data_IF_381604279254
#
_entry.id   IF_381604279254
#
_cell.length_a   1.000
_cell.length_b   1.000
_cell.length_c   1.000
_cell.angle_alpha   90.00
_cell.angle_beta   90.00
_cell.angle_gamma   90.00
#
_symmetry.space_group_name_H-M   'P 1'
#
loop_
_entity.id
_entity.type
_entity.pdbx_description
1 polymer ?
#
# COMPACT_ATOMS: atom_id res chain seq x y z
N UNK A 1 -3.72 8.59 -10.15
CA UNK A 1 -5.04 8.96 -11.45
C UNK A 1 -6.35 9.75 -11.01
N UNK A 2 -6.72 8.73 -10.11
CA UNK A 2 -8.04 9.49 -9.37
C UNK A 2 -7.84 10.66 -9.17
N UNK A 3 -6.63 10.96 -8.20
CA UNK A 3 -6.76 12.55 -7.52
C UNK A 3 -6.92 13.59 -8.50
N UNK A 4 -6.12 13.20 -9.73
CA UNK A 4 -6.09 14.19 -10.72
C UNK A 4 -7.46 14.47 -11.37
N UNK A 5 -8.42 12.51 -11.61
CA UNK A 5 -9.44 13.06 -12.13
C UNK A 5 -10.87 14.14 -11.29
N UNK A 6 -10.32 13.85 -9.73
CA UNK A 6 -11.42 14.49 -9.02
C UNK A 6 -10.65 16.40 -8.44
N UNK A 7 -10.20 16.86 -9.70
CA UNK A 7 -9.53 18.27 -9.45
C UNK A 7 -8.24 18.10 -8.17
N UNK A 8 -7.41 17.42 -7.66
CA UNK A 8 -7.00 17.36 -6.73
C UNK A 8 -7.54 17.76 -5.29
N UNK A 9 -8.69 17.33 -5.12
CA UNK A 9 -9.77 17.12 -3.76
C UNK A 9 -8.56 16.35 -2.88
N UNK A 10 -9.16 16.81 -1.95
CA UNK A 10 -8.68 16.13 -1.11
C UNK A 10 -9.35 15.24 0.15
N UNK A 11 -8.75 13.87 0.57
CA UNK A 11 -9.28 12.75 0.76
C UNK A 11 -9.39 11.43 0.34
N UNK A 12 -9.16 11.77 -0.99
CA UNK A 12 -9.40 10.96 -1.84
C UNK A 12 -8.49 9.63 -2.13
N UNK A 13 -7.24 10.06 -1.71
CA UNK A 13 -6.08 8.96 -1.55
C UNK A 13 -6.47 8.38 -0.18
N UNK A 14 -7.25 8.90 0.87
CA UNK A 14 -6.96 8.44 2.31
C UNK A 14 -8.57 7.76 2.33
N UNK A 15 -9.35 7.88 1.15
CA UNK A 15 -10.74 7.26 1.22
C UNK A 15 -10.20 5.74 0.54
N UNK A 16 -9.28 5.67 -0.61
CA UNK A 16 -9.16 4.48 -1.33
C UNK A 16 -7.96 3.70 -0.64
N UNK A 17 -7.28 4.21 0.24
CA UNK A 17 -6.42 3.72 1.12
C UNK A 17 -7.07 3.04 2.24
N UNK A 18 -8.16 3.88 3.48
CA UNK A 18 -8.77 3.34 4.14
C UNK A 18 -9.93 2.34 3.69
N UNK A 19 -10.48 2.48 2.72
CA UNK A 19 -11.28 0.97 1.94
C UNK A 19 -10.19 0.23 1.60
N UNK A 20 -9.16 0.00 1.45
CA UNK A 20 -8.59 -1.06 1.04
C UNK A 20 -8.69 -1.54 2.05
N UNK A 21 -7.51 -0.69 3.66
CA UNK A 21 -7.28 -1.57 4.42
C UNK A 21 -8.76 -2.02 5.72
N UNK A 22 -9.69 -1.37 5.16
CA UNK A 22 -11.06 -1.99 5.80
C UNK A 22 -11.27 -3.39 4.95
N UNK A 23 -10.97 -3.65 3.58
CA UNK A 23 -11.45 -4.77 2.81
C UNK A 23 -10.49 -5.63 3.70
N UNK A 24 -9.81 -5.75 3.77
CA UNK A 24 -7.98 -5.89 3.78
C UNK A 24 -8.06 -6.88 5.30
N UNK A 25 -8.61 -5.74 6.61
CA UNK A 25 -8.55 -6.28 7.89
C UNK A 25 -9.98 -7.11 8.10
N UNK A 26 -10.94 -6.36 7.26
CA UNK A 26 -12.28 -7.63 7.72
C UNK A 26 -12.26 -8.79 6.71
N UNK A 27 -11.53 -8.86 5.32
CA UNK A 27 -11.50 -10.25 4.84
C UNK A 27 -10.54 -10.91 5.53
N UNK A 28 -8.93 -11.17 5.43
CA UNK A 28 -7.58 -11.63 5.99
C UNK A 28 -7.54 -11.47 7.81
N UNK A 29 -7.85 -10.43 8.38
CA UNK A 29 -7.39 -9.64 9.84
C UNK A 29 -8.52 -10.21 10.81
N UNK A 30 -9.59 -10.14 10.66
CA UNK A 30 -10.67 -10.45 11.59
C UNK A 30 -11.28 -11.77 11.63
N UNK A 31 -11.14 -12.64 10.85
CA UNK A 31 -11.46 -13.95 10.46
C UNK A 31 -10.31 -14.74 11.34
N UNK A 32 -9.57 -14.20 11.81
CA UNK A 32 -7.84 -14.97 12.19
C UNK A 32 -7.63 -14.09 13.43
N UNK A 33 -8.03 -15.48 14.67
CA UNK A 33 -8.04 -15.53 15.79
C UNK A 33 -6.18 -14.77 15.99
N UNK A 34 -5.39 -15.45 15.42
CA UNK A 34 -3.86 -15.01 15.86
C UNK A 34 -3.26 -14.03 15.29
N UNK A 35 -4.35 -12.88 14.48
CA UNK A 35 -3.65 -11.71 13.73
C UNK A 35 -4.80 -10.66 14.46
N UNK A 36 -5.62 -10.62 15.35
CA UNK A 36 -6.33 -9.81 16.01
C UNK A 36 -5.26 -8.78 16.41
N UNK A 37 -4.14 -9.20 17.19
CA UNK A 37 -3.75 -8.04 17.88
C UNK A 37 -2.64 -7.36 16.73
N UNK A 38 -2.83 -7.33 15.87
CA UNK A 38 -2.09 -6.81 14.55
C UNK A 38 -3.23 -5.73 14.04
N UNK A 39 -4.40 -5.73 14.56
CA UNK A 39 -5.41 -4.71 13.63
C UNK A 39 -5.35 -3.23 13.68
N UNK A 40 -4.36 -2.77 15.06
CA UNK A 40 -3.93 -1.32 15.00
C UNK A 40 -2.47 -1.27 14.05
N UNK A 41 -1.56 -2.09 14.22
CA UNK A 41 -0.62 -2.20 13.29
C UNK A 41 -1.23 -1.99 11.76
N UNK A 42 -1.59 -2.62 11.52
CA UNK A 42 -2.28 -2.42 9.86
C UNK A 42 -3.13 -1.03 10.19
N UNK A 43 -3.80 -0.66 10.64
CA UNK A 43 -4.59 0.42 11.01
C UNK A 43 -3.85 1.73 10.65
N UNK A 44 -2.96 1.67 11.14
CA UNK A 44 -1.72 2.82 11.20
C UNK A 44 -0.73 2.88 9.81
N UNK A 45 -1.15 1.88 9.27
CA UNK A 45 -1.16 1.96 7.44
C UNK A 45 -1.74 3.45 6.89
N UNK A 46 -2.90 3.99 7.55
CA UNK A 46 -3.70 4.68 6.97
C UNK A 46 -2.83 6.10 6.44
N UNK A 47 -1.90 6.16 7.99
CA UNK A 47 -1.57 7.83 7.89
C UNK A 47 -0.83 8.15 6.95
N UNK A 48 0.06 6.89 6.25
CA UNK A 48 0.94 7.90 4.93
C UNK A 48 -0.09 8.26 3.76
N UNK A 49 -1.29 7.59 3.51
CA UNK A 49 -2.18 7.73 2.58
C UNK A 49 -2.53 9.31 2.81
N UNK A 50 -2.74 9.61 4.38
CA UNK A 50 -3.69 10.89 4.58
C UNK A 50 -2.57 12.05 3.95
N UNK A 51 -0.77 11.31 4.84
CA UNK A 51 0.45 12.41 4.38
C UNK A 51 0.21 12.15 3.03
N UNK A 52 -0.25 11.37 1.49
CA UNK A 52 -0.04 11.79 0.33
C UNK A 52 -1.15 12.73 0.01
N UNK A 53 -2.48 12.61 0.62
CA UNK A 53 -3.53 13.63 0.33
C UNK A 53 -3.48 15.19 0.84
N UNK A 54 -2.89 15.49 2.09
CA UNK A 54 -2.17 16.69 2.50
C UNK A 54 -1.27 17.05 1.55
N UNK A 55 -0.04 16.66 1.42
CA UNK A 55 0.99 17.07 0.36
C UNK A 55 0.43 17.03 -0.98
N UNK A 56 -0.29 16.19 -1.52
CA UNK A 56 -0.93 17.11 -3.25
C UNK A 56 -1.79 17.86 -3.19
N UNK A 57 -2.48 17.91 -2.14
CA UNK A 57 -3.10 18.98 -2.44
C UNK A 57 -2.31 20.18 -1.87
N UNK A 58 -1.30 20.70 -1.15
CA UNK A 58 -0.15 22.00 -0.75
C UNK A 58 -0.02 22.18 -1.65
N UNK A 59 0.86 20.85 -2.18
CA UNK A 59 2.17 20.94 -3.55
C UNK A 59 1.91 20.92 -4.72
N UNK A 60 2.04 21.05 -5.88
CA UNK A 60 1.58 20.17 -6.72
C UNK A 60 3.11 20.20 -8.17
N UNK A 61 3.89 20.18 -7.12
CA UNK A 61 5.74 20.26 -7.95
C UNK A 61 5.91 18.94 -8.20
N UNK A 62 6.54 18.60 -9.32
CA UNK A 62 7.04 17.45 -9.57
C UNK A 62 8.28 16.85 -8.17
N UNK A 63 7.95 17.38 -7.79
CA UNK A 63 8.54 16.95 -6.48
C UNK A 63 8.22 16.50 -5.30
N UNK A 64 7.25 17.26 -5.43
CA UNK A 64 5.99 16.84 -4.42
C UNK A 64 5.20 15.48 -4.80
N UNK A 65 5.04 15.05 -6.17
CA UNK A 65 4.04 13.96 -6.71
C UNK A 65 5.62 12.87 -6.98
N UNK A 66 6.39 13.06 -6.72
CA UNK A 66 7.53 11.93 -6.56
C UNK A 66 7.40 11.45 -5.04
N UNK A 67 7.45 12.41 -4.52
CA UNK A 67 7.84 12.40 -3.04
C UNK A 67 6.60 10.98 -2.90
N UNK A 68 5.20 11.64 -3.02
CA UNK A 68 3.69 11.27 -2.33
C UNK A 68 3.89 9.50 -3.58
N UNK A 69 4.78 9.48 -4.53
CA UNK A 69 4.74 8.03 -5.47
C UNK A 69 5.56 7.43 -4.66
N UNK A 70 6.80 7.58 -3.97
CA UNK A 70 7.48 7.55 -3.57
C UNK A 70 6.63 6.78 -2.24
N UNK A 71 6.38 7.48 -1.58
CA UNK A 71 5.52 7.54 -0.25
C UNK A 71 4.78 5.99 0.04
N UNK A 72 3.83 6.24 -1.10
CA UNK A 72 2.61 5.14 -1.15
C UNK A 72 3.03 4.16 -1.81
N UNK A 73 3.90 4.24 -2.78
CA UNK A 73 4.82 2.76 -2.95
C UNK A 73 5.40 2.36 -2.14
N UNK A 74 5.90 2.66 -0.66
CA UNK A 74 6.85 2.56 0.47
C UNK A 74 5.49 1.61 0.71
N UNK A 75 4.58 2.28 1.34
CA UNK A 75 2.88 1.44 1.98
C UNK A 75 3.37 0.21 1.68
N UNK A 76 3.48 0.39 0.22
CA UNK A 76 3.24 -1.44 -0.36
C UNK A 76 3.72 -2.43 0.60
N UNK A 77 5.03 -2.42 0.86
CA UNK A 77 5.76 -3.10 1.73
C UNK A 77 5.00 -3.79 3.21
N UNK A 78 4.55 -2.75 4.04
CA UNK A 78 3.89 -2.93 4.82
C UNK A 78 2.16 -3.31 5.28
N UNK A 79 2.11 -3.06 3.92
CA UNK A 79 0.42 -3.51 3.86
C UNK A 79 0.41 -4.90 2.91
N UNK A 80 1.22 -5.17 2.00
CA UNK A 80 1.38 -6.48 1.09
C UNK A 80 1.96 -7.12 1.54
N UNK A 81 3.18 -6.85 1.62
CA UNK A 81 4.26 -8.19 1.59
C UNK A 81 3.86 -9.05 2.43
N UNK A 82 3.20 -9.43 3.54
CA UNK A 82 2.87 -10.16 5.00
C UNK A 82 2.15 -11.08 4.29
N UNK A 83 1.12 -10.60 2.99
CA UNK A 83 0.27 -11.77 2.45
C UNK A 83 0.36 -12.63 1.10
N UNK A 84 1.63 -11.85 0.45
CA UNK A 84 2.09 -12.55 -0.68
C UNK A 84 2.76 -13.56 -0.06
N UNK A 85 3.44 -13.28 0.93
CA UNK A 85 4.31 -14.99 2.00
C UNK A 85 3.47 -15.45 2.08
N UNK A 86 1.87 -15.02 2.46
CA UNK A 86 0.77 -16.36 2.87
C UNK A 86 0.36 -16.98 1.69
N UNK A 87 0.16 -16.23 1.12
CA UNK A 87 -0.58 -17.03 -0.55
C UNK A 87 0.14 -17.79 -1.32
N UNK A 88 1.72 -17.91 -1.23
CA UNK A 88 2.69 -18.38 -2.78
C UNK A 88 3.24 -19.28 -1.31
N UNK A 89 3.36 -19.26 -0.13
CA UNK A 89 3.81 -20.58 0.84
C UNK A 89 2.86 -21.61 0.82
N UNK A 90 1.72 -21.11 0.43
CA UNK A 90 0.35 -22.20 0.51
C UNK A 90 0.40 -22.86 -1.06
N UNK A 91 0.60 -21.95 -2.31
CA UNK A 91 0.76 -22.79 -3.61
C UNK A 91 2.43 -23.32 -3.86
N UNK A 92 3.43 -22.76 -3.13
CA UNK A 92 4.85 -22.96 -3.31
C UNK A 92 4.84 -24.88 -2.94
N UNK A 93 4.26 -24.52 -1.37
CA UNK A 93 4.66 -25.69 -0.44
C UNK A 93 3.99 -26.66 -0.02
N UNK A 94 2.89 -26.16 -0.71
CA UNK A 94 1.53 -27.55 -0.98
C UNK A 94 1.20 -27.92 0.98
N UNK A 95 1.66 -26.84 1.76
CA UNK A 95 1.27 -26.92 3.29
C UNK A 95 0.41 -25.43 3.65
N UNK A 96 -1.02 -25.88 4.26
CA UNK A 96 -0.97 -24.22 4.55
C UNK A 96 -0.02 -24.03 5.68
N UNK A 97 0.64 -22.87 5.65
CA UNK A 97 1.33 -22.04 6.65
C UNK A 97 0.27 -21.63 7.37
N UNK A 98 -0.18 -22.19 9.12
CA UNK A 98 -1.33 -21.42 9.49
C UNK A 98 -0.98 -20.02 9.76
N UNK A 99 -1.95 -19.56 9.35
CA UNK A 99 -2.11 -18.29 9.55
C UNK A 99 -1.18 -17.17 10.70
N UNK A 100 -1.12 -18.27 11.78
CA UNK A 100 -0.68 -17.42 13.43
C UNK A 100 0.66 -17.81 12.75
N UNK A 101 1.40 -18.06 11.86
CA UNK A 101 2.95 -18.59 11.47
C UNK A 101 3.16 -17.29 11.01
N UNK A 102 2.63 -16.38 9.92
CA UNK A 102 2.53 -15.13 8.83
C UNK A 102 3.55 -14.10 9.66
N UNK A 103 3.09 -14.23 10.87
CA UNK A 103 3.38 -12.99 12.05
C UNK A 103 5.00 -13.42 12.13
N UNK A 104 5.40 -14.55 12.84
CA UNK A 104 6.04 -14.88 13.36
C UNK A 104 7.38 -14.78 11.89
N UNK A 105 7.16 -15.14 11.15
CA UNK A 105 7.76 -15.34 9.55
C UNK A 105 7.99 -14.16 9.15
N UNK A 106 7.16 -13.10 9.49
CA UNK A 106 7.20 -11.61 8.63
C UNK A 106 8.26 -11.06 9.73
N UNK A 107 8.00 -11.19 10.72
CA UNK A 107 8.74 -9.80 11.72
C UNK A 107 9.77 -10.87 11.91
N UNK A 108 10.60 -11.71 11.28
CA UNK A 108 11.52 -12.26 11.48
C UNK A 108 12.58 -12.33 10.24
N UNK A 109 12.06 -12.09 9.01
CA UNK A 109 12.52 -11.73 7.59
C UNK A 109 12.21 -10.32 7.59
N UNK A 110 11.68 -9.67 8.11
CA UNK A 110 11.21 -8.51 7.58
C UNK A 110 12.43 -6.84 7.02
N UNK A 111 13.59 -7.21 8.06
CA UNK A 111 14.70 -6.58 7.65
C UNK A 111 15.42 -7.02 6.58
N UNK A 112 15.62 -8.42 6.49
CA UNK A 112 16.31 -8.70 5.50
C UNK A 112 15.52 -8.87 4.33
N UNK A 113 14.38 -8.97 3.78
CA UNK A 113 14.02 -8.42 2.49
C UNK A 113 13.44 -7.18 2.04
N UNK A 114 13.76 -5.77 3.42
CA UNK A 114 12.90 -4.85 3.51
C UNK A 114 13.72 -4.29 2.18
N UNK A 115 15.01 -3.74 1.72
CA UNK A 115 15.72 -3.20 0.83
C UNK A 115 15.15 -4.00 -0.81
N UNK A 116 15.06 -5.35 -0.51
CA UNK A 116 14.99 -5.99 -2.03
C UNK A 116 13.41 -5.77 -2.80
N UNK A 117 12.38 -5.73 -1.13
CA UNK A 117 10.96 -4.93 -1.82
C UNK A 117 10.46 -3.82 -1.84
N UNK A 118 10.99 -2.84 -0.66
CA UNK A 118 11.02 -1.63 -0.75
C UNK A 118 11.09 -0.79 -1.80
N UNK A 119 12.28 -1.02 -1.80
CA UNK A 119 13.25 -0.19 -3.39
C UNK A 119 12.80 -0.49 -4.65
N UNK A 120 12.36 -1.45 -5.24
CA UNK A 120 11.75 -1.69 -6.18
C UNK A 120 9.47 -1.72 -6.00
N UNK A 121 9.03 -1.48 -4.94
CA UNK A 121 7.87 -0.81 -4.63
C UNK A 121 8.15 0.69 -4.60
N UNK A 122 9.07 1.91 -4.32
CA UNK A 122 9.23 2.80 -4.60
C UNK A 122 9.40 3.37 -5.93
N UNK A 123 10.20 2.84 -6.52
CA UNK A 123 10.15 2.56 -8.18
C UNK A 123 9.13 2.78 -8.70
N UNK A 124 8.25 1.81 -8.54
CA UNK A 124 6.99 1.64 -8.91
C UNK A 124 6.08 2.30 -8.79
N UNK A 125 5.58 2.64 -7.59
CA UNK A 125 5.02 4.39 -6.98
C UNK A 125 4.90 5.52 -7.84
N UNK A 126 6.33 6.17 -7.79
CA UNK A 126 7.13 6.99 -8.95
C UNK A 126 6.70 6.06 -10.40
N UNK A 127 6.81 5.25 -10.67
CA UNK A 127 6.30 5.05 -12.32
C UNK A 127 4.98 5.37 -12.18
N UNK A 128 4.19 4.64 -11.18
CA UNK A 128 2.74 4.67 -11.46
C UNK A 128 2.47 6.17 -11.48
N UNK A 129 2.55 7.09 -10.88
CA UNK A 129 2.65 9.07 -10.50
C UNK A 129 2.57 9.30 -11.79
N UNK A 130 3.72 8.86 -12.69
CA UNK A 130 4.49 9.32 -13.55
C UNK A 130 3.44 9.48 -14.87
N UNK A 131 3.12 8.00 -15.27
CA UNK A 131 1.75 7.33 -15.88
C UNK A 131 0.76 7.45 -15.72
N UNK A 132 0.13 7.93 -14.21
CA UNK A 132 -1.06 8.27 -14.63
C UNK A 132 -1.39 10.14 -14.53
N UNK A 133 -0.10 10.87 -15.15
CA UNK A 133 -0.38 12.10 -15.69
C UNK A 133 -0.29 11.84 -17.00
N UNK A 134 -0.04 11.32 -17.64
CA UNK A 134 -0.57 10.88 -19.21
C UNK A 134 -1.53 10.51 -20.01
N UNK A 135 -2.08 9.46 -18.96
CA UNK A 135 -3.64 8.74 -19.10
C UNK A 135 -4.80 9.95 -18.08
N UNK A 136 -4.53 10.63 -17.31
CA UNK A 136 -5.24 11.41 -16.95
C UNK A 136 -5.72 12.62 -17.72
N UNK A 137 -4.34 12.79 -18.52
CA UNK A 137 -4.75 14.30 -19.72
C UNK A 137 -5.62 13.53 -20.58
N UNK A 138 -4.92 12.09 -21.33
CA UNK A 138 -5.70 11.61 -22.52
C UNK A 138 -7.25 11.20 -22.04
N UNK A 139 -7.72 10.47 -20.92
CA UNK A 139 -8.99 10.90 -20.27
C UNK A 139 -9.89 12.09 -20.31
N UNK A 140 -9.00 13.46 -20.46
CA UNK A 140 -9.87 14.32 -19.56
C UNK A 140 -10.16 15.27 -21.14
N UNK A 141 -9.26 14.66 -22.06
CA UNK A 141 -9.47 15.33 -23.86
C UNK A 141 -9.83 14.59 -24.25
N UNK A 142 -10.03 13.56 -23.96
CA UNK A 142 -11.56 12.91 -24.74
C UNK A 142 -13.16 13.28 -24.14
#
# INVERSE_FOLDING_TARGET
>A
MIFRLSNYQFGIMSILGGLFLLIYSSTAIVPNFAMFDTVLFYSLNLIPFVIADIFLKLNRSKISMFFVGGLVGSVFYMVYYPYIMYTYNEILLGKLVSPSLIYFVYFELIQTVLLYTLVPAIVMGVVGVVLSKKLSVKILMN
#
